data_IF_291269268452
#
_entry.id   IF_291269268452
#
_cell.length_a   1.000
_cell.length_b   1.000
_cell.length_c   1.000
_cell.angle_alpha   90.00
_cell.angle_beta   90.00
_cell.angle_gamma   90.00
#
_symmetry.space_group_name_H-M   'P 1'
#
loop_
_entity.id
_entity.type
_entity.pdbx_description
1 polymer ?
#
# COMPACT_ATOMS: atom_id res chain seq x y z
N UNK A 1 -26.92 -1.14 -31.92
CA UNK A 1 -25.45 -1.58 -31.34
C UNK A 1 -25.12 -1.26 -30.22
N UNK A 2 -24.97 -2.27 -29.42
CA UNK A 2 -24.63 -2.71 -27.95
C UNK A 2 -23.24 -2.66 -27.99
N UNK A 3 -22.58 -1.98 -27.93
CA UNK A 3 -21.05 -1.18 -27.24
C UNK A 3 -21.01 -2.71 -26.49
N UNK A 4 -19.75 -2.96 -26.93
CA UNK A 4 -19.23 -4.45 -25.54
C UNK A 4 -18.72 -3.85 -24.86
N UNK A 5 -18.99 -4.49 -23.52
CA UNK A 5 -18.95 -4.11 -22.08
C UNK A 5 -16.76 -3.61 -22.11
N UNK A 6 -17.09 -2.40 -21.57
CA UNK A 6 -15.92 -2.01 -21.36
C UNK A 6 -14.85 -2.64 -20.39
N UNK A 7 -14.30 -3.43 -21.49
CA UNK A 7 -13.14 -4.60 -20.73
C UNK A 7 -12.42 -3.53 -20.05
N UNK A 8 -11.97 -4.29 -18.61
CA UNK A 8 -11.07 -3.70 -17.88
C UNK A 8 -9.59 -3.58 -17.95
N UNK A 9 -8.92 -3.29 -18.14
CA UNK A 9 -7.45 -3.01 -18.69
C UNK A 9 -6.62 -3.99 -17.82
N UNK A 10 -5.48 -4.37 -18.26
CA UNK A 10 -4.68 -5.36 -17.78
C UNK A 10 -3.86 -4.86 -16.77
N UNK A 11 -3.52 -3.75 -17.01
CA UNK A 11 -2.83 -2.47 -16.17
C UNK A 11 -3.19 -2.92 -14.98
N UNK A 12 -4.45 -2.56 -14.60
CA UNK A 12 -5.84 -1.69 -13.97
C UNK A 12 -5.59 -3.03 -12.51
N UNK A 13 -5.43 -4.25 -13.76
CA UNK A 13 -6.03 -5.77 -12.96
C UNK A 13 -4.53 -6.42 -12.24
N UNK A 14 -3.36 -6.19 -13.10
CA UNK A 14 -2.04 -6.21 -12.02
C UNK A 14 -1.66 -5.53 -11.47
N UNK A 15 -2.44 -4.39 -11.13
CA UNK A 15 -1.76 -2.80 -10.55
C UNK A 15 -2.68 -3.31 -9.46
N UNK A 16 -3.94 -3.80 -9.27
CA UNK A 16 -4.49 -4.12 -7.86
C UNK A 16 -3.97 -5.36 -7.03
N UNK A 17 -3.10 -6.20 -8.28
CA UNK A 17 -3.13 -7.57 -7.61
C UNK A 17 -1.43 -7.29 -6.91
N UNK A 18 -0.25 -6.39 -7.52
CA UNK A 18 0.82 -5.29 -6.31
C UNK A 18 0.13 -5.14 -5.37
N UNK A 19 -0.51 -4.39 -5.28
CA UNK A 19 -1.90 -3.41 -4.25
C UNK A 19 -2.01 -4.80 -3.33
N UNK A 20 -2.62 -5.61 -3.22
CA UNK A 20 -3.29 -6.92 -2.46
C UNK A 20 -1.84 -7.43 -2.20
N UNK A 21 -0.94 -7.86 -2.76
CA UNK A 21 0.09 -8.39 -1.82
C UNK A 21 1.38 -7.57 -1.02
N UNK A 22 0.89 -6.21 -1.83
CA UNK A 22 2.05 -4.95 -1.14
C UNK A 22 0.94 -4.98 0.37
N UNK A 23 -0.48 -4.84 0.59
CA UNK A 23 -0.72 -4.92 1.92
C UNK A 23 -0.40 -5.41 3.11
N UNK A 24 -0.32 -6.06 3.01
CA UNK A 24 -0.57 -7.46 3.89
C UNK A 24 1.53 -7.12 4.44
N UNK A 25 1.86 -7.29 3.43
CA UNK A 25 3.73 -6.59 3.71
C UNK A 25 3.94 -5.71 4.08
N UNK A 26 3.16 -4.18 3.95
CA UNK A 26 3.14 -3.20 4.78
C UNK A 26 3.06 -3.17 5.71
N UNK A 27 1.78 -3.73 6.27
CA UNK A 27 1.01 -4.20 7.92
C UNK A 27 2.13 -4.92 8.55
N UNK A 28 2.66 -6.18 8.11
CA UNK A 28 3.73 -6.83 8.93
C UNK A 28 4.79 -6.11 8.97
N UNK A 29 5.27 -5.47 8.24
CA UNK A 29 6.62 -4.33 8.62
C UNK A 29 6.22 -3.81 9.40
N UNK A 30 5.21 -3.05 9.53
CA UNK A 30 4.77 -2.11 10.65
C UNK A 30 4.27 -2.59 11.83
N UNK A 31 3.80 -3.67 11.87
CA UNK A 31 3.66 -4.47 12.90
C UNK A 31 4.93 -5.01 13.69
N UNK A 32 5.63 -6.05 12.63
CA UNK A 32 7.43 -5.91 13.82
C UNK A 32 7.67 -4.49 14.15
N UNK A 33 7.94 -4.06 13.42
CA UNK A 33 8.27 -2.47 14.16
C UNK A 33 7.64 -2.26 15.53
N UNK A 34 6.71 -2.06 15.51
CA UNK A 34 6.06 -1.71 16.61
C UNK A 34 6.49 -2.66 18.03
N UNK A 35 6.97 -3.78 17.80
CA UNK A 35 7.20 -4.75 18.58
C UNK A 35 8.13 -4.98 19.04
N UNK A 36 9.20 -4.71 18.08
CA UNK A 36 10.61 -4.52 17.89
C UNK A 36 11.54 -3.72 17.80
N UNK A 37 11.04 -2.60 18.13
CA UNK A 37 11.18 -1.07 18.20
C UNK A 37 11.81 -0.47 19.30
N UNK A 38 13.14 0.02 19.35
CA UNK A 38 13.95 0.41 20.58
C UNK A 38 13.04 1.14 21.76
N UNK A 39 12.11 1.96 21.38
CA UNK A 39 10.96 2.31 22.53
C UNK A 39 9.50 1.12 22.61
N UNK A 40 9.49 0.75 23.70
CA UNK A 40 8.16 0.27 24.25
C UNK A 40 7.31 1.24 24.22
N UNK A 41 6.12 1.07 22.98
CA UNK A 41 4.94 1.60 23.47
C UNK A 41 4.13 1.42 25.09
N UNK A 42 3.60 2.37 25.31
CA UNK A 42 2.43 2.32 26.05
C UNK A 42 1.31 1.13 25.73
N UNK A 43 1.01 0.13 26.28
CA UNK A 43 -0.51 -0.79 26.17
C UNK A 43 -1.22 -0.03 25.59
N UNK A 44 -1.99 1.35 26.08
CA UNK A 44 -3.44 1.84 25.10
C UNK A 44 -2.63 2.49 23.76
N UNK A 45 -1.13 2.82 24.28
CA UNK A 45 -0.90 3.64 22.52
C UNK A 45 -0.89 2.16 21.63
N UNK A 46 -0.07 1.49 22.15
CA UNK A 46 -0.05 0.31 21.11
C UNK A 46 -1.15 -0.56 20.75
N UNK A 47 -2.35 -0.59 21.23
CA UNK A 47 -3.72 -1.04 20.94
C UNK A 47 -4.16 -0.13 20.06
N UNK A 48 -4.28 1.51 20.92
CA UNK A 48 -4.61 2.61 19.35
C UNK A 48 -4.07 2.19 18.28
N UNK A 49 -2.83 2.40 17.95
CA UNK A 49 -1.82 1.98 16.77
C UNK A 49 -2.43 0.87 16.36
N UNK A 50 -2.71 0.01 16.60
CA UNK A 50 -2.99 -1.71 16.25
C UNK A 50 -4.54 -0.95 15.20
N UNK A 51 -5.56 -0.07 15.66
CA UNK A 51 -6.96 -0.17 15.36
C UNK A 51 -6.64 0.93 14.17
N UNK A 52 -5.68 2.24 13.99
CA UNK A 52 -5.86 2.78 13.13
C UNK A 52 -4.84 1.95 12.10
N UNK A 53 -3.73 1.53 12.00
CA UNK A 53 -2.92 0.18 10.91
C UNK A 53 -4.68 -0.69 10.53
N UNK A 54 -5.55 -1.17 10.83
CA UNK A 54 -6.50 -1.83 10.49
C UNK A 54 -7.25 -1.01 10.04
N UNK A 55 -8.56 -0.20 10.47
CA UNK A 55 -8.84 0.94 9.70
C UNK A 55 -8.17 1.45 8.28
N UNK A 56 -6.46 1.99 8.07
CA UNK A 56 -6.26 2.20 7.46
C UNK A 56 -6.10 0.75 6.19
N UNK A 57 -5.95 -0.20 6.52
CA UNK A 57 -5.70 -1.48 5.81
C UNK A 57 -7.36 -1.95 5.19
N UNK A 58 -8.13 -1.49 5.84
CA UNK A 58 -9.32 -1.49 5.07
C UNK A 58 -9.97 -0.40 4.83
N UNK A 59 -9.29 0.66 4.69
CA UNK A 59 -9.75 1.68 4.02
C UNK A 59 -8.74 1.74 2.59
N UNK A 60 -7.81 1.13 2.23
CA UNK A 60 -6.97 0.80 1.10
C UNK A 60 -7.40 -0.06 0.45
N UNK A 61 -7.94 -1.49 1.09
CA UNK A 61 -8.04 -2.26 0.88
C UNK A 61 -9.70 -2.12 -0.26
N UNK A 62 -10.79 -1.53 0.30
CA UNK A 62 -11.60 -0.97 -0.02
C UNK A 62 -11.71 0.28 -1.44
N UNK A 63 -10.54 1.05 -1.37
CA UNK A 63 -10.23 1.87 -2.23
C UNK A 63 -9.70 0.73 -3.61
N UNK A 64 -9.09 -0.10 -3.43
CA UNK A 64 -8.51 -1.07 -4.66
C UNK A 64 -9.52 -1.93 -5.15
N UNK A 65 -11.02 -1.99 -4.44
CA UNK A 65 -11.98 -2.16 -5.06
C UNK A 65 -12.48 -1.60 -6.05
N UNK A 66 -12.94 -0.25 -5.13
CA UNK A 66 -13.34 1.05 -5.88
C UNK A 66 -12.22 1.02 -7.14
N UNK A 67 -10.90 0.99 -7.07
CA UNK A 67 -9.99 1.17 -8.22
C UNK A 67 -10.89 0.14 -9.27
N UNK A 68 -11.06 -0.88 -9.16
CA UNK A 68 -11.44 -2.23 -10.20
C UNK A 68 -12.88 -1.85 -10.59
N UNK A 69 -13.67 -0.71 -10.18
CA UNK A 69 -14.45 -0.12 -10.72
C UNK A 69 -14.80 0.82 -11.43
N UNK A 70 -13.39 2.05 -11.58
CA UNK A 70 -13.06 2.92 -12.67
C UNK A 70 -13.36 4.35 -11.85
N UNK A 71 -13.40 4.13 -10.52
CA UNK A 71 -13.23 4.92 -9.21
C UNK A 71 -12.30 6.99 -9.85
N UNK A 72 -12.54 7.20 -10.23
CA UNK A 72 -11.25 8.38 -10.56
C UNK A 72 -10.18 8.88 -9.26
N UNK A 73 -11.12 9.05 -8.56
CA UNK A 73 -10.51 9.72 -7.29
C UNK A 73 -9.62 9.09 -6.53
N UNK A 74 -9.84 7.83 -6.69
CA UNK A 74 -9.33 6.53 -6.11
C UNK A 74 -8.03 6.79 -6.66
N UNK A 75 -7.54 7.29 -7.60
CA UNK A 75 -5.45 6.87 -8.62
C UNK A 75 -4.79 8.00 -7.30
N UNK A 76 -5.69 9.01 -7.16
CA UNK A 76 -4.99 10.37 -6.79
C UNK A 76 -4.75 9.99 -4.78
N UNK A 77 -5.79 9.18 -4.52
CA UNK A 77 -5.63 8.91 -3.31
C UNK A 77 -4.40 8.06 -2.79
N UNK A 78 -4.84 6.62 -3.56
CA UNK A 78 -3.75 5.51 -3.41
C UNK A 78 -1.82 6.41 -3.85
N UNK A 79 -1.71 7.26 -5.32
CA UNK A 79 -1.05 8.04 -5.46
C UNK A 79 -0.15 8.61 -4.00
N UNK A 80 -0.97 9.32 -3.26
CA UNK A 80 -0.81 9.98 -2.31
C UNK A 80 -0.20 9.35 -1.31
N UNK A 81 -1.30 8.42 -0.56
CA UNK A 81 -1.10 7.15 -0.02
C UNK A 81 0.41 6.45 0.18
N UNK A 82 0.98 5.97 -1.31
CA UNK A 82 1.59 5.45 -1.86
C UNK A 82 2.99 6.40 -1.32
N UNK A 83 3.14 7.28 -2.09
CA UNK A 83 4.12 8.12 -1.64
C UNK A 83 4.72 8.25 -0.41
N UNK A 84 3.51 8.41 0.39
CA UNK A 84 3.76 8.73 1.73
C UNK A 84 4.26 7.71 2.89
N UNK A 85 3.79 6.44 2.63
CA UNK A 85 4.04 4.91 2.50
C UNK A 85 5.40 4.28 2.33
N UNK A 86 5.89 4.76 1.24
CA UNK A 86 6.67 4.54 0.14
C UNK A 86 8.17 5.88 1.03
N UNK A 87 7.52 6.95 1.54
CA UNK A 87 8.81 7.91 1.99
C UNK A 87 9.14 7.81 3.55
N UNK A 88 8.00 7.32 4.23
CA UNK A 88 8.68 6.75 5.66
C UNK A 88 8.93 5.65 5.76
N UNK A 89 8.70 4.81 5.21
CA UNK A 89 9.21 3.38 4.99
C UNK A 89 11.11 3.57 4.32
N UNK A 90 11.19 4.61 4.03
CA UNK A 90 12.96 4.80 3.24
C UNK A 90 13.59 5.09 4.79
N UNK A 91 12.28 6.85 5.29
CA UNK A 91 13.28 7.19 6.13
C UNK A 91 13.17 6.45 7.35
N UNK A 92 12.48 5.31 7.83
CA UNK A 92 12.19 4.13 9.04
C UNK A 92 13.52 3.22 8.41
N UNK A 93 13.92 2.94 7.22
CA UNK A 93 15.07 1.92 6.85
C UNK A 93 16.60 2.15 7.26
N UNK A 94 16.54 4.15 6.75
CA UNK A 94 17.53 4.79 6.83
C UNK A 94 18.13 5.15 8.19
N UNK A 95 16.95 5.41 9.23
CA UNK A 95 16.88 6.20 10.62
C UNK A 95 17.30 5.45 11.52
N UNK A 96 16.87 4.19 11.95
CA UNK A 96 15.92 3.54 12.83
C UNK A 96 17.50 2.44 13.46
N UNK A 97 17.65 2.42 14.51
CA UNK A 97 18.22 1.16 14.91
C UNK A 97 17.55 -0.18 15.21
N UNK A 98 17.90 -1.09 14.68
CA UNK A 98 17.49 -2.48 14.70
C UNK A 98 18.11 -3.42 15.05
N UNK A 99 17.73 -4.42 16.36
CA UNK A 99 18.88 -5.26 16.32
C UNK A 99 18.61 -6.25 14.83
N UNK A 100 19.36 -7.42 14.55
CA UNK A 100 19.72 -7.98 13.39
C UNK A 100 18.29 -9.02 12.79
N UNK A 101 17.82 -9.43 13.83
CA UNK A 101 16.39 -10.01 13.44
C UNK A 101 15.46 -9.40 13.20
N UNK A 102 14.91 -8.16 13.88
CA UNK A 102 14.05 -7.10 13.70
C UNK A 102 14.60 -6.56 12.38
N UNK A 103 15.77 -6.12 12.38
CA UNK A 103 15.79 -5.53 10.84
C UNK A 103 15.92 -6.38 9.64
N UNK A 104 15.91 -7.49 9.51
CA UNK A 104 15.35 -8.60 8.65
C UNK A 104 13.82 -8.72 8.04
N UNK A 105 13.37 -8.89 9.49
CA UNK A 105 11.83 -9.01 9.44
C UNK A 105 10.93 -7.77 9.19
N UNK A 106 11.78 -6.79 9.53
CA UNK A 106 11.20 -5.45 9.09
C UNK A 106 11.72 -4.52 7.52
N UNK A 107 12.89 -4.96 7.19
CA UNK A 107 13.03 -4.35 6.00
C UNK A 107 12.97 -5.39 4.71
N UNK A 108 12.65 -6.50 4.67
CA UNK A 108 12.51 -7.79 3.54
C UNK A 108 10.71 -7.43 3.60
N UNK A 109 9.62 -7.48 4.32
CA UNK A 109 8.35 -6.78 3.86
C UNK A 109 8.03 -5.29 3.31
N UNK A 110 9.21 -4.42 3.69
CA UNK A 110 8.59 -2.72 3.51
C UNK A 110 9.31 -2.53 2.18
N UNK A 111 10.55 -3.40 1.72
CA UNK A 111 10.93 -2.90 0.23
C UNK A 111 10.22 -3.66 -0.22
N UNK A 112 10.20 -5.09 -0.39
CA UNK A 112 9.39 -5.51 -1.35
C UNK A 112 7.88 -4.75 -1.34
N UNK A 113 7.25 -4.38 -0.66
CA UNK A 113 5.90 -4.08 -0.17
C UNK A 113 6.11 -2.46 -0.89
N UNK A 114 7.04 -1.85 -0.57
CA UNK A 114 7.02 -0.54 -1.50
C UNK A 114 7.20 -0.39 -2.70
N UNK A 115 8.42 -0.98 -3.51
CA UNK A 115 8.26 -1.56 -4.76
C UNK A 115 7.33 -1.89 -5.57
N UNK A 116 6.11 -2.88 -4.93
CA UNK A 116 4.63 -3.02 -5.48
C UNK A 116 4.11 -2.31 -5.27
N UNK A 117 4.15 -1.32 -4.29
CA UNK A 117 3.07 -0.57 -4.15
C UNK A 117 3.54 0.80 -5.45
N UNK A 118 4.76 1.15 -5.71
CA UNK A 118 5.26 2.09 -6.47
C UNK A 118 4.83 1.65 -8.10
N UNK A 119 5.38 -0.15 -8.22
CA UNK A 119 4.66 -0.48 -9.52
C UNK A 119 3.80 -0.66 -9.57
N UNK A 120 2.43 -0.61 -9.00
CA UNK A 120 1.22 -0.33 -9.13
C UNK A 120 0.90 0.54 -9.78
N UNK A 121 1.19 1.76 -8.47
CA UNK A 121 0.55 3.54 -9.08
C UNK A 121 1.13 3.90 -10.74
N UNK A 122 2.36 3.23 -10.94
CA UNK A 122 2.98 3.50 -12.34
C UNK A 122 2.28 2.83 -13.73
N UNK A 123 1.54 1.83 -13.23
CA UNK A 123 0.23 0.88 -13.95
C UNK A 123 -0.76 1.67 -14.05
N UNK A 124 -1.33 2.64 -13.10
CA UNK A 124 -2.27 3.35 -12.84
C UNK A 124 -2.64 4.68 -13.34
N UNK A 125 -1.13 5.07 -14.13
CA UNK A 125 -0.55 5.92 -14.91
C UNK A 125 -0.58 5.83 -16.53
N UNK A 126 -0.44 4.47 -16.89
CA UNK A 126 -0.62 4.12 -17.95
C UNK A 126 -1.82 4.56 -18.99
N UNK A 127 -1.43 4.92 -20.42
CA UNK A 127 -2.56 5.15 -21.24
C UNK A 127 -3.72 4.39 -20.65
N UNK A 128 -3.76 3.19 -21.14
CA UNK A 128 -5.24 2.04 -20.97
C UNK A 128 -5.87 2.33 -19.62
N UNK A 129 -4.68 2.65 -18.52
CA UNK A 129 -5.96 2.89 -17.13
C UNK A 129 -6.45 3.97 -17.25
N UNK A 130 -5.30 5.26 -17.69
CA UNK A 130 -6.03 6.13 -17.50
C UNK A 130 -7.36 6.76 -18.48
N UNK A 131 -7.59 6.16 -19.79
CA UNK A 131 -8.66 6.04 -20.46
C UNK A 131 -10.11 5.45 -19.59
N UNK A 132 -9.69 4.04 -18.80
CA UNK A 132 -10.14 3.36 -18.05
C UNK A 132 -10.63 4.42 -16.80
N UNK A 133 -10.32 5.26 -15.93
CA UNK A 133 -10.42 6.01 -15.35
C UNK A 133 -11.35 7.23 -15.51
N UNK A 134 -11.08 8.11 -16.83
CA UNK A 134 -11.62 8.88 -17.60
C UNK A 134 -12.75 8.54 -18.32
N UNK A 135 -13.85 7.82 -18.30
CA UNK A 135 -14.41 7.20 -19.23
C UNK A 135 -15.63 8.22 -18.28
#
# INVERSE_FOLDING_TARGET
MTEPPATRPPDVDTGFWLWVVALPLMVTGYVVDMFTGPERLPGPVLAFSLVIVFVITVVVATFLVLMRQGYRWVRTVLTGGAIAAVVFSAAGLFTAERHAVAAIGYAGPVIVGSVLIAGGVFLLHRKDAHEFFTR
#
